data_IF_172129902804
#
_entry.id   IF_172129902804
#
_cell.length_a   1.000
_cell.length_b   1.000
_cell.length_c   1.000
_cell.angle_alpha   90.00
_cell.angle_beta   90.00
_cell.angle_gamma   90.00
#
_symmetry.space_group_name_H-M   'P 1'
#
loop_
_entity.id
_entity.type
_entity.pdbx_description
1 polymer ?
#
# COMPACT_ATOMS: atom_id res chain seq x y z
N UNK A 1 5.79 -16.05 -2.10
CA UNK A 1 5.14 -14.77 -1.59
C UNK A 1 4.17 -14.27 -1.46
N UNK A 2 3.42 -13.96 -0.34
CA UNK A 2 1.74 -13.77 -0.34
C UNK A 2 1.35 -14.95 0.26
N UNK A 3 0.54 -14.17 1.58
CA UNK A 3 -0.53 -15.25 2.60
C UNK A 3 -1.45 -15.82 1.52
N UNK A 4 -2.01 -15.37 0.67
CA UNK A 4 -3.20 -16.20 -0.31
C UNK A 4 -2.53 -17.70 -0.82
N UNK A 5 -1.10 -17.75 -0.44
CA UNK A 5 -0.61 -19.04 -0.90
C UNK A 5 -0.51 -20.21 0.33
N UNK A 6 -0.58 -19.80 1.84
CA UNK A 6 -0.48 -20.74 2.91
C UNK A 6 -1.58 -21.74 2.77
N UNK A 7 -2.48 -21.84 2.08
CA UNK A 7 -3.33 -23.15 2.21
C UNK A 7 -2.69 -24.18 1.64
N UNK A 8 -2.87 -25.55 1.91
CA UNK A 8 -2.61 -26.50 1.98
C UNK A 8 -3.18 -27.31 0.72
N UNK A 9 -1.94 -27.86 0.07
CA UNK A 9 -1.82 -28.52 -1.53
C UNK A 9 -3.17 -29.15 -1.40
N UNK A 10 -3.24 -30.15 -0.23
CA UNK A 10 -3.61 -31.67 0.06
C UNK A 10 -4.89 -31.72 0.58
N UNK A 11 -5.25 -30.21 0.82
CA UNK A 11 -6.11 -30.14 1.67
C UNK A 11 -8.01 -30.09 0.60
N UNK A 12 -9.10 -29.82 0.91
CA UNK A 12 -10.19 -30.52 -0.01
C UNK A 12 -10.55 -28.42 -0.72
N UNK A 13 -10.87 -28.74 -1.79
CA UNK A 13 -10.92 -27.21 -2.47
C UNK A 13 -11.75 -26.26 -1.60
N UNK A 14 -12.65 -26.80 -0.76
CA UNK A 14 -13.56 -25.90 0.37
C UNK A 14 -12.78 -25.22 1.01
N UNK A 15 -11.76 -26.44 2.28
CA UNK A 15 -10.50 -26.44 2.98
C UNK A 15 -9.36 -25.40 2.97
N UNK A 16 -9.45 -25.43 1.32
CA UNK A 16 -8.02 -24.36 0.93
C UNK A 16 -8.76 -23.27 0.60
N UNK A 17 -10.05 -22.89 0.15
CA UNK A 17 -10.56 -21.39 0.08
C UNK A 17 -10.38 -20.87 1.76
N UNK A 18 -11.10 -21.78 2.45
CA UNK A 18 -10.97 -21.24 4.14
C UNK A 18 -9.93 -21.30 4.66
N UNK A 19 -8.77 -21.73 4.32
CA UNK A 19 -7.13 -21.03 4.45
C UNK A 19 -7.25 -20.09 3.86
N UNK A 20 -7.37 -19.97 2.73
CA UNK A 20 -7.02 -18.67 1.86
C UNK A 20 -7.24 -17.47 2.81
N UNK A 21 -8.69 -17.43 3.09
CA UNK A 21 -9.68 -16.50 4.01
C UNK A 21 -8.81 -16.31 5.18
N UNK A 22 -8.49 -17.46 5.91
CA UNK A 22 -7.69 -17.10 7.13
C UNK A 22 -6.26 -16.75 7.33
N UNK A 23 -5.89 -17.01 6.32
CA UNK A 23 -4.45 -16.68 6.09
C UNK A 23 -4.39 -15.19 5.68
N UNK A 24 -5.46 -14.31 5.47
CA UNK A 24 -5.51 -12.81 4.84
C UNK A 24 -5.77 -12.23 5.63
N UNK A 25 -6.93 -12.98 7.04
CA UNK A 25 -7.41 -12.04 7.90
C UNK A 25 -6.09 -12.34 9.10
N UNK A 26 -5.52 -12.70 9.05
CA UNK A 26 -4.29 -12.79 9.76
C UNK A 26 -3.23 -11.87 9.15
N UNK A 27 -3.41 -11.45 8.28
CA UNK A 27 -2.02 -10.95 7.60
C UNK A 27 -2.02 -9.77 7.80
N UNK A 28 -3.59 -8.84 8.20
CA UNK A 28 -3.23 -7.46 8.54
C UNK A 28 -2.39 -7.01 9.38
N UNK A 29 -1.30 -6.22 9.52
CA UNK A 29 -0.90 -5.17 10.57
C UNK A 29 0.20 -6.95 11.19
N UNK A 30 0.35 -8.08 10.15
CA UNK A 30 1.49 -8.88 10.37
C UNK A 30 2.29 -9.32 9.74
N UNK A 31 3.75 -9.35 10.31
CA UNK A 31 4.77 -9.59 8.75
C UNK A 31 4.16 -11.26 8.54
N UNK A 32 4.70 -11.11 7.08
CA UNK A 32 4.65 -12.65 6.38
C UNK A 32 5.00 -14.02 6.52
N UNK A 33 6.14 -13.96 7.17
CA UNK A 33 6.68 -14.76 8.00
C UNK A 33 5.95 -15.15 9.53
N UNK A 34 5.68 -14.32 10.06
CA UNK A 34 4.63 -14.50 11.58
C UNK A 34 3.26 -14.89 11.00
N UNK A 35 2.43 -14.82 9.87
CA UNK A 35 1.20 -15.21 9.01
C UNK A 35 1.58 -16.58 8.70
N UNK A 36 2.33 -17.27 8.47
CA UNK A 36 3.11 -18.38 7.75
C UNK A 36 3.07 -19.49 8.80
N UNK A 37 3.79 -18.89 10.22
CA UNK A 37 3.63 -19.89 11.29
C UNK A 37 2.94 -19.74 11.80
N UNK A 38 2.08 -18.99 12.11
CA UNK A 38 0.95 -18.71 12.68
C UNK A 38 -0.45 -19.88 11.93
N UNK A 39 -0.50 -19.61 10.12
CA UNK A 39 -0.98 -20.52 9.74
C UNK A 39 -0.30 -21.97 9.92
N UNK A 40 0.73 -22.35 9.71
CA UNK A 40 1.09 -23.49 10.06
C UNK A 40 0.55 -24.33 11.47
N UNK A 41 0.80 -23.29 12.21
CA UNK A 41 0.76 -24.43 14.03
C UNK A 41 -1.42 -24.95 13.73
N UNK A 42 -2.51 -23.70 12.80
CA UNK A 42 -3.50 -23.93 13.03
C UNK A 42 -3.89 -25.19 11.86
N UNK A 43 -2.77 -25.42 11.10
CA UNK A 43 -2.98 -26.66 10.33
C UNK A 43 -2.44 -27.76 11.22
N UNK A 44 -1.71 -27.93 11.69
CA UNK A 44 -0.90 -28.90 12.46
C UNK A 44 -1.61 -29.16 14.00
N UNK A 45 -1.53 -28.15 14.61
CA UNK A 45 -1.92 -28.12 16.51
C UNK A 45 -3.37 -28.01 16.35
N UNK A 46 -4.59 -27.57 15.36
CA UNK A 46 -6.19 -27.64 15.59
C UNK A 46 -6.71 -28.80 15.94
N UNK A 47 -6.96 -29.57 17.05
CA UNK A 47 -7.58 -30.56 16.89
C UNK A 47 -8.77 -30.81 16.44
N UNK A 48 -9.15 -32.16 16.15
CA UNK A 48 -10.51 -32.30 15.57
C UNK A 48 -11.59 -32.03 16.21
N UNK A 49 -12.71 -31.65 15.23
CA UNK A 49 -13.82 -31.27 16.21
C UNK A 49 -14.83 -32.74 16.67
N UNK A 50 -14.45 -33.55 16.00
CA UNK A 50 -15.12 -35.13 16.32
C UNK A 50 -14.21 -35.87 16.39
N UNK A 51 -14.54 -37.44 17.30
CA UNK A 51 -13.53 -38.47 16.93
C UNK A 51 -13.38 -39.27 15.77
N UNK A 52 -12.63 -39.59 14.92
CA UNK A 52 -12.33 -39.47 13.47
C UNK A 52 -12.66 -38.52 12.63
N UNK A 53 -12.62 -37.61 13.02
CA UNK A 53 -12.36 -36.27 11.82
C UNK A 53 -10.98 -35.99 11.49
N UNK A 54 -10.92 -35.00 10.39
CA UNK A 54 -9.57 -34.66 10.04
C UNK A 54 -9.66 -33.60 11.27
N UNK A 55 -8.22 -33.76 11.96
CA UNK A 55 -7.51 -32.46 12.30
C UNK A 55 -7.04 -31.37 11.74
N UNK A 56 -6.38 -30.43 12.20
CA UNK A 56 -5.73 -28.83 11.12
C UNK A 56 -7.35 -27.85 10.69
N UNK A 57 -6.64 -27.09 9.95
CA UNK A 57 -7.33 -25.69 9.53
C UNK A 57 -9.02 -26.29 8.67
N UNK A 58 -9.64 -26.54 9.20
CA UNK A 58 -10.71 -26.06 8.76
C UNK A 58 -11.67 -25.48 9.34
N UNK A 59 -13.13 -25.70 8.83
CA UNK A 59 -14.51 -24.56 9.60
C UNK A 59 -15.06 -25.04 10.65
N UNK A 60 -14.91 -26.35 10.52
CA UNK A 60 -15.81 -27.73 11.54
C UNK A 60 -14.93 -27.21 12.81
N UNK A 61 -13.53 -27.59 12.90
CA UNK A 61 -12.27 -27.12 13.75
C UNK A 61 -12.21 -26.01 14.13
N UNK A 62 -12.28 -24.55 13.59
CA UNK A 62 -12.36 -23.45 13.87
C UNK A 62 -13.65 -23.29 14.88
N UNK A 63 -14.84 -24.21 14.45
CA UNK A 63 -16.21 -23.91 15.13
C UNK A 63 -16.42 -24.19 16.56
N UNK A 64 -15.63 -25.51 16.57
CA UNK A 64 -15.61 -26.64 17.57
C UNK A 64 -14.81 -25.96 18.90
N UNK A 65 -13.23 -25.61 18.08
CA UNK A 65 -12.09 -25.04 19.01
C UNK A 65 -13.00 -23.93 20.43
N UNK A 66 -11.91 -23.99 21.05
CA UNK A 66 -12.02 -22.57 22.22
C UNK A 66 -11.27 -21.38 21.47
N UNK A 67 -11.85 -20.47 21.69
CA UNK A 67 -11.39 -18.62 21.45
C UNK A 67 -9.76 -19.10 22.19
N UNK A 68 -9.49 -19.36 23.06
CA UNK A 68 -8.45 -19.39 23.96
C UNK A 68 -7.38 -20.04 23.17
N UNK A 69 -7.71 -21.84 23.08
CA UNK A 69 -7.05 -22.34 21.94
C UNK A 69 -6.50 -21.73 20.94
N UNK A 70 -7.55 -20.99 20.06
CA UNK A 70 -7.33 -20.59 18.50
C UNK A 70 -6.08 -19.20 19.01
N UNK A 71 -6.89 -18.45 19.99
CA UNK A 71 -5.85 -17.37 20.21
C UNK A 71 -4.61 -17.71 20.51
N UNK A 72 -4.34 -18.93 21.79
CA UNK A 72 -2.97 -19.01 21.79
C UNK A 72 -1.69 -19.69 20.89
N UNK A 73 -2.99 -20.55 19.78
CA UNK A 73 -2.02 -20.69 18.18
C UNK A 73 -1.84 -19.38 17.21
N UNK A 74 -2.17 -18.74 16.99
CA UNK A 74 -2.06 -17.33 16.28
C UNK A 74 -1.53 -16.04 17.63
N UNK A 75 -0.79 -16.38 18.44
CA UNK A 75 -0.32 -15.37 19.50
C UNK A 75 0.41 -14.47 18.77
N UNK A 76 1.79 -14.85 18.09
CA UNK A 76 2.33 -14.19 17.81
C UNK A 76 1.86 -12.80 16.34
N UNK A 77 0.75 -13.17 16.09
CA UNK A 77 -0.02 -12.42 14.96
C UNK A 77 -0.20 -10.69 15.98
N UNK A 78 -0.46 -9.55 15.22
CA UNK A 78 -0.94 -8.62 15.44
C UNK A 78 -2.16 -8.77 15.52
N UNK A 79 -2.75 -8.10 17.01
CA UNK A 79 -3.90 -7.97 17.16
C UNK A 79 -4.64 -9.42 17.20
N UNK A 80 -3.99 -10.34 17.72
CA UNK A 80 -4.64 -11.95 17.73
C UNK A 80 -5.87 -12.27 18.61
N UNK A 81 -6.04 -11.06 19.76
CA UNK A 81 -7.24 -11.12 20.60
C UNK A 81 -8.58 -10.82 19.69
N UNK A 82 -8.82 -9.38 18.53
CA UNK A 82 -9.51 -9.10 17.70
C UNK A 82 -9.52 -10.38 16.73
N UNK A 83 -8.24 -11.15 16.20
CA UNK A 83 -8.45 -11.75 15.00
C UNK A 83 -9.22 -12.97 15.70
N UNK A 84 -9.11 -13.44 16.66
CA UNK A 84 -9.88 -15.04 17.25
C UNK A 84 -11.19 -14.58 17.13
N UNK A 85 -11.82 -13.38 17.50
CA UNK A 85 -13.15 -12.86 17.53
C UNK A 85 -13.71 -12.54 16.28
N UNK A 86 -13.00 -12.10 14.96
CA UNK A 86 -13.49 -12.34 13.72
C UNK A 86 -13.19 -13.61 13.49
N UNK A 87 -12.36 -14.67 13.80
CA UNK A 87 -12.14 -16.04 12.72
C UNK A 87 -13.12 -16.42 13.80
N UNK A 88 -13.91 -16.37 15.09
CA UNK A 88 -15.13 -17.40 15.29
C UNK A 88 -16.55 -17.08 14.79
N UNK A 89 -16.25 -15.83 14.81
CA UNK A 89 -17.87 -15.18 14.21
C UNK A 89 -17.74 -15.21 12.26
N UNK A 90 -16.92 -15.22 11.67
CA UNK A 90 -17.13 -15.51 10.41
C UNK A 90 -17.12 -17.27 10.16
N UNK A 91 -16.51 -18.03 10.81
CA UNK A 91 -16.83 -19.44 10.72
C UNK A 91 -18.38 -19.70 11.28
N UNK A 92 -19.02 -18.91 12.25
CA UNK A 92 -20.49 -18.90 12.05
C UNK A 92 -21.15 -18.59 10.83
N UNK A 93 -21.05 -17.33 10.33
CA UNK A 93 -21.23 -16.24 9.39
C UNK A 93 -21.72 -17.81 7.71
N UNK A 94 -20.35 -18.42 7.98
CA UNK A 94 -19.88 -19.54 6.81
C UNK A 94 -20.87 -20.31 7.19
N UNK A 95 -21.28 -21.32 8.07
CA UNK A 95 -21.86 -22.21 8.44
C UNK A 95 -23.20 -21.89 7.89
N UNK A 96 -24.03 -20.90 8.64
CA UNK A 96 -25.50 -20.48 8.92
C UNK A 96 -26.10 -19.95 7.40
N UNK A 97 -24.50 -19.19 6.72
CA UNK A 97 -25.07 -17.95 5.03
C UNK A 97 -25.08 -18.83 4.11
N UNK A 98 -23.31 -19.52 4.33
CA UNK A 98 -22.60 -19.80 2.89
C UNK A 98 -22.75 -20.88 3.36
N UNK A 99 -23.38 -21.73 3.86
CA UNK A 99 -23.57 -23.83 3.47
C UNK A 99 -21.91 -24.22 3.58
N UNK A 100 -21.14 -23.82 4.21
CA UNK A 100 -20.04 -24.26 5.29
C UNK A 100 -18.33 -23.64 4.50
N UNK A 101 -18.98 -22.86 3.45
CA UNK A 101 -17.40 -22.39 2.37
C UNK A 101 -17.87 -20.71 2.69
N UNK A 102 -17.17 -20.34 1.80
CA UNK A 102 -16.57 -18.73 1.71
C UNK A 102 -17.78 -18.16 0.62
N UNK A 103 -18.02 -17.28 0.84
CA UNK A 103 -18.36 -16.25 -0.07
C UNK A 103 -17.74 -16.16 -1.74
N UNK A 104 -18.51 -16.15 -2.42
CA UNK A 104 -17.97 -15.73 -3.89
C UNK A 104 -18.39 -15.00 -4.42
N UNK A 105 -18.50 -13.86 -4.36
CA UNK A 105 -18.20 -12.28 -4.15
C UNK A 105 -18.07 -11.40 -3.56
N UNK A 106 -17.73 -9.83 -3.79
CA UNK A 106 -16.76 -9.21 -3.36
C UNK A 106 -17.61 -8.96 -2.24
N UNK A 107 -19.06 -8.03 -1.86
CA UNK A 107 -19.76 -7.53 -0.82
C UNK A 107 -19.62 -9.14 -0.01
N UNK A 108 -20.19 -10.10 -0.17
CA UNK A 108 -20.38 -11.08 0.51
C UNK A 108 -18.79 -11.38 1.28
N UNK A 109 -17.43 -11.78 0.87
CA UNK A 109 -16.32 -11.26 1.85
C UNK A 109 -16.25 -10.21 2.59
N UNK A 110 -16.77 -8.96 1.95
CA UNK A 110 -16.65 -7.56 2.88
C UNK A 110 -17.67 -8.04 4.14
N UNK A 111 -18.96 -8.21 3.97
CA UNK A 111 -19.77 -8.62 4.71
C UNK A 111 -19.17 -9.86 6.01
N UNK A 112 -18.33 -9.95 5.75
CA UNK A 112 -17.44 -11.05 7.24
C UNK A 112 -16.47 -9.79 7.98
N UNK A 113 -16.94 -10.22 9.30
CA UNK A 113 -16.02 -9.51 10.34
C UNK A 113 -14.00 -9.29 10.10
N UNK A 114 -13.65 -8.10 9.95
CA UNK A 114 -11.98 -8.54 9.97
C UNK A 114 -11.92 -8.28 8.40
N UNK A 115 -12.66 -8.72 7.31
CA UNK A 115 -12.21 -8.75 5.94
C UNK A 115 -12.49 -7.36 4.90
N UNK A 116 -11.46 -6.94 4.92
CA UNK A 116 -11.79 -5.55 3.85
C UNK A 116 -11.64 -5.59 2.13
N UNK A 117 -12.43 -4.44 1.74
CA UNK A 117 -12.18 -4.16 0.06
C UNK A 117 -10.78 -5.44 -0.43
N UNK A 118 -9.74 -4.69 0.37
CA UNK A 118 -8.75 -5.43 -0.75
C UNK A 118 -8.51 -7.01 -0.20
N UNK A 119 -8.93 -7.27 1.12
CA UNK A 119 -8.66 -8.77 1.48
C UNK A 119 -9.45 -9.84 0.32
N UNK A 120 -10.91 -8.85 0.17
CA UNK A 120 -12.01 -9.95 -0.59
C UNK A 120 -11.44 -9.54 -2.07
N UNK A 121 -10.97 -8.79 -2.80
CA UNK A 121 -10.06 -8.75 -4.24
C UNK A 121 -9.26 -10.57 -4.03
N UNK A 122 -8.83 -10.35 -3.00
CA UNK A 122 -7.47 -10.87 -2.73
C UNK A 122 -7.48 -12.18 -2.72
N UNK A 123 -8.61 -12.78 -1.82
CA UNK A 123 -9.43 -13.80 -1.37
C UNK A 123 -9.99 -13.82 -2.69
N UNK A 124 -10.93 -13.51 -3.44
CA UNK A 124 -11.72 -13.93 -5.18
C UNK A 124 -10.92 -14.48 -5.59
N UNK A 125 -9.73 -13.75 -6.16
CA UNK A 125 -8.81 -14.20 -6.67
C UNK A 125 -7.77 -15.18 -6.31
N UNK A 126 -7.38 -15.60 -5.70
CA UNK A 126 -6.79 -17.07 -4.91
C UNK A 126 -7.65 -17.55 -4.20
N UNK A 127 -9.04 -17.57 -4.29
CA UNK A 127 -9.78 -19.02 -3.02
C UNK A 127 -10.68 -19.55 -4.83
N UNK A 128 -10.82 -18.54 -5.85
CA UNK A 128 -12.36 -18.77 -6.50
C UNK A 128 -11.53 -18.29 -8.12
N UNK A 129 -9.96 -18.43 -8.27
CA UNK A 129 -9.18 -18.14 -9.26
C UNK A 129 -10.30 -16.96 -10.29
N UNK A 130 -10.42 -15.78 -9.59
CA UNK A 130 -12.04 -14.87 -10.24
C UNK A 130 -11.14 -13.29 -9.91
N UNK A 131 -10.43 -12.84 -10.79
CA UNK A 131 -9.71 -11.70 -10.92
C UNK A 131 -11.05 -10.48 -10.89
N UNK A 132 -11.57 -9.74 -10.18
CA UNK A 132 -12.55 -8.99 -10.24
C UNK A 132 -12.04 -7.35 -10.05
N UNK A 133 -10.93 -7.30 -9.39
CA UNK A 133 -10.25 -5.95 -8.95
C UNK A 133 -8.87 -6.41 -8.47
N UNK A 134 -8.50 -4.80 -8.25
CA UNK A 134 -7.36 -4.93 -7.64
C UNK A 134 -6.94 -4.85 -6.60
N UNK A 135 -6.31 -5.90 -5.59
CA UNK A 135 -6.03 -5.68 -4.05
C UNK A 135 -5.08 -4.63 -3.60
N UNK A 136 -5.27 -3.15 -3.75
CA UNK A 136 -4.14 -2.22 -3.45
C UNK A 136 -4.44 -2.68 -1.78
N UNK A 137 -2.68 -2.54 -1.65
CA UNK A 137 -2.17 -2.42 -0.19
C UNK A 137 -1.11 -1.05 -0.04
N UNK A 138 -0.66 -0.71 1.05
CA UNK A 138 0.13 0.42 1.38
C UNK A 138 1.79 0.37 0.17
N UNK A 139 2.18 -0.54 -0.05
CA UNK A 139 3.45 -1.08 -0.88
C UNK A 139 2.55 -0.53 -2.45
N UNK A 140 1.39 -0.78 -3.06
CA UNK A 140 0.88 -0.66 -4.55
C UNK A 140 0.53 0.79 -4.16
N UNK A 141 -0.16 1.34 -3.22
CA UNK A 141 -1.06 2.76 -2.79
C UNK A 141 0.48 3.07 -3.18
N UNK A 142 1.70 3.01 -2.46
CA UNK A 142 2.59 4.38 -2.24
C UNK A 142 3.74 3.91 -3.72
N UNK A 143 3.75 3.18 -3.87
CA UNK A 143 4.81 2.96 -5.29
C UNK A 143 4.15 3.53 -6.32
N UNK A 144 2.64 2.99 -6.72
CA UNK A 144 1.70 3.64 -7.99
C UNK A 144 1.87 5.44 -7.79
N UNK A 145 1.70 6.27 -6.65
CA UNK A 145 1.48 7.41 -6.66
C UNK A 145 3.19 8.00 -6.49
N UNK A 146 4.26 7.75 -6.12
CA UNK A 146 5.62 7.65 -5.85
C UNK A 146 6.09 8.30 -7.86
N UNK A 147 5.60 7.07 -7.78
CA UNK A 147 5.98 6.73 -10.28
C UNK A 147 5.17 7.87 -10.69
N UNK A 148 4.25 8.27 -10.35
CA UNK A 148 3.11 9.18 -10.95
C UNK A 148 2.36 8.62 -11.62
N UNK A 149 1.76 7.17 -11.72
CA UNK A 149 0.95 6.47 -12.20
C UNK A 149 -0.60 7.57 -12.18
N UNK A 150 -0.72 7.63 -11.24
CA UNK A 150 -2.11 8.75 -10.56
C UNK A 150 -1.70 9.65 -9.39
N UNK A 151 -2.73 10.34 -8.79
CA UNK A 151 -2.15 11.10 -7.94
C UNK A 151 -3.57 10.94 -6.97
N UNK A 152 -3.93 9.79 -6.10
CA UNK A 152 -4.75 9.64 -5.34
C UNK A 152 -4.68 9.71 -3.51
N UNK A 153 -5.69 9.79 -2.90
CA UNK A 153 -5.75 10.18 -1.50
C UNK A 153 -5.39 8.59 -0.74
N UNK A 154 -6.33 7.76 -1.33
CA UNK A 154 -6.63 6.46 -0.33
C UNK A 154 -6.33 5.38 -1.62
N UNK A 155 -6.21 4.09 -1.03
CA UNK A 155 -6.42 2.80 -1.57
C UNK A 155 -6.90 2.32 -2.80
N UNK A 156 -8.70 2.56 -2.00
CA UNK A 156 -9.58 2.47 -3.46
C UNK A 156 -10.00 3.42 -4.69
N UNK A 157 -9.36 4.84 -4.61
CA UNK A 157 -8.87 5.30 -5.13
C UNK A 157 -8.04 4.87 -6.11
N UNK A 158 -6.90 4.29 -5.91
CA UNK A 158 -5.99 3.95 -6.59
C UNK A 158 -6.57 2.66 -6.74
N UNK A 159 -7.07 1.97 -6.77
CA UNK A 159 -7.70 0.71 -6.98
C UNK A 159 -8.62 0.68 -8.58
N UNK A 160 -9.34 2.16 -8.35
CA UNK A 160 -10.09 2.77 -9.43
C UNK A 160 -9.17 3.26 -10.92
N UNK A 161 -8.35 4.44 -10.32
CA UNK A 161 -7.35 5.06 -11.22
C UNK A 161 -6.28 3.40 -11.75
N UNK A 162 -6.05 2.17 -11.08
CA UNK A 162 -5.11 1.38 -11.86
C UNK A 162 -6.17 0.38 -13.14
N UNK A 163 -7.37 0.24 -12.33
CA UNK A 163 -8.13 -0.13 -13.08
C UNK A 163 -8.34 -0.06 -14.79
N UNK A 164 -8.82 1.37 -14.69
CA UNK A 164 -8.89 2.70 -15.60
C UNK A 164 -8.06 2.07 -17.14
N UNK A 165 -7.13 1.72 -16.75
CA UNK A 165 -5.67 1.57 -17.73
C UNK A 165 -4.75 0.43 -17.82
N UNK A 166 -4.79 -0.38 -16.88
CA UNK A 166 -3.92 -1.29 -16.34
C UNK A 166 -4.73 -2.13 -16.98
N UNK A 167 -4.11 -3.43 -17.96
CA UNK A 167 -4.27 -4.73 -18.84
C UNK A 167 -5.01 -5.64 -17.97
N UNK A 168 -6.21 -6.10 -17.63
CA UNK A 168 -7.15 -6.81 -17.32
C UNK A 168 -5.97 -8.16 -16.47
N UNK A 169 -5.61 -8.80 -17.70
CA UNK A 169 -4.27 -9.89 -17.65
C UNK A 169 -3.41 -9.47 -16.09
N UNK A 170 -2.94 -8.56 -16.03
CA UNK A 170 -1.91 -7.85 -15.01
C UNK A 170 -2.71 -7.49 -13.70
N UNK A 171 -3.70 -7.68 -13.59
CA UNK A 171 -4.62 -7.27 -12.11
C UNK A 171 -3.85 -8.02 -11.09
N UNK A 172 -4.06 -9.67 -11.26
CA UNK A 172 -3.46 -10.60 -10.55
C UNK A 172 -2.02 -10.21 -9.86
N UNK A 173 -1.45 -9.99 -11.16
CA UNK A 173 -0.29 -9.62 -10.69
C UNK A 173 0.79 -8.89 -9.81
N UNK A 174 0.01 -7.40 -10.24
CA UNK A 174 0.66 -6.38 -9.66
C UNK A 174 0.67 -6.01 -8.12
N UNK A 175 -0.33 -6.86 -7.56
CA UNK A 175 -0.47 -6.60 -5.67
C UNK A 175 1.09 -7.45 -5.17
N UNK A 176 1.41 -8.93 -6.02
CA UNK A 176 2.49 -9.33 -5.41
C UNK A 176 4.16 -8.71 -5.67
N UNK A 177 4.13 -8.59 -6.92
CA UNK A 177 5.45 -7.97 -7.66
C UNK A 177 5.72 -6.57 -6.76
N UNK A 178 4.40 -5.29 -6.76
CA UNK A 178 4.97 -4.21 -5.88
C UNK A 178 4.60 -4.34 -4.35
N UNK A 179 4.25 -5.23 -3.56
CA UNK A 179 4.74 -5.77 -2.12
C UNK A 179 5.98 -6.09 -2.39
N UNK A 180 6.64 -7.67 -2.71
CA UNK A 180 7.91 -7.76 -2.88
C UNK A 180 8.74 -6.56 -2.88
N UNK A 181 8.41 -5.94 -4.17
CA UNK A 181 9.48 -4.83 -4.83
C UNK A 181 9.63 -3.56 -3.38
N UNK A 182 8.74 -3.18 -2.99
CA UNK A 182 8.32 -2.37 -1.85
C UNK A 182 8.57 -2.94 -0.44
N UNK A 183 9.02 -4.23 -0.12
CA UNK A 183 9.85 -5.10 1.01
C UNK A 183 11.06 -4.64 0.72
N UNK A 184 11.36 -5.28 -0.47
CA UNK A 184 13.05 -5.64 -0.36
C UNK A 184 13.86 -3.99 -1.27
N UNK A 185 13.42 -3.45 -1.93
CA UNK A 185 14.07 -2.33 -3.10
C UNK A 185 13.36 -0.83 -2.50
N UNK A 186 11.99 -0.73 -2.64
CA UNK A 186 11.19 0.59 -2.83
C UNK A 186 11.12 0.83 -1.61
N UNK A 187 11.48 0.92 -0.49
CA UNK A 187 11.35 0.56 1.29
C UNK A 187 10.57 2.13 1.10
N UNK A 188 9.25 2.07 2.49
CA UNK A 188 8.91 3.28 2.76
C UNK A 188 9.91 4.33 3.25
N UNK A 189 11.07 4.27 3.73
CA UNK A 189 12.12 5.02 4.22
C UNK A 189 13.83 4.34 4.03
N UNK A 190 14.44 5.25 3.46
CA UNK A 190 15.59 4.65 3.18
C UNK A 190 15.65 3.54 2.29
N UNK A 191 14.73 4.17 1.00
CA UNK A 191 14.83 3.58 -0.31
C UNK A 191 16.53 3.53 -1.23
N UNK A 192 16.33 2.07 -1.35
CA UNK A 192 17.42 1.74 -2.50
C UNK A 192 17.85 2.24 -3.96
N UNK A 193 17.68 2.96 -4.12
CA UNK A 193 17.73 3.35 -5.49
C UNK A 193 19.24 3.30 -5.96
N UNK A 194 19.68 3.21 -5.44
CA UNK A 194 21.88 2.23 -5.87
C UNK A 194 21.51 1.04 -6.50
N UNK A 195 20.49 0.30 -5.96
CA UNK A 195 20.15 -0.78 -6.27
C UNK A 195 19.02 -1.79 -7.17
N UNK A 196 18.27 -0.35 -7.68
CA UNK A 196 17.13 -0.17 -8.14
C UNK A 196 17.17 -0.26 -9.58
N UNK A 197 16.72 -1.52 -10.33
CA UNK A 197 17.01 -0.95 -11.87
C UNK A 197 16.47 -0.37 -12.03
N UNK A 198 15.25 0.53 -12.31
CA UNK A 198 14.54 1.22 -12.36
C UNK A 198 14.93 2.11 -12.24
N UNK A 199 15.51 3.02 -10.98
CA UNK A 199 16.22 3.97 -10.88
C UNK A 199 17.36 4.19 -12.14
N UNK A 200 18.92 2.85 -11.98
CA UNK A 200 19.69 2.69 -12.26
C UNK A 200 19.42 3.09 -13.70
N UNK A 201 18.53 2.42 -14.52
CA UNK A 201 18.27 2.62 -15.74
C UNK A 201 17.64 4.26 -16.50
N UNK A 202 17.40 4.85 -15.27
CA UNK A 202 16.99 6.17 -15.37
C UNK A 202 15.17 6.14 -15.57
N UNK A 203 14.71 5.07 -15.32
CA UNK A 203 13.14 4.92 -15.55
C UNK A 203 12.19 5.67 -14.63
N UNK A 204 12.26 5.77 -13.19
CA UNK A 204 12.16 5.80 -11.81
C UNK A 204 12.06 7.57 -11.49
N UNK A 205 11.14 7.93 -12.13
CA UNK A 205 10.97 9.61 -11.74
C UNK A 205 10.97 9.85 -10.57
N UNK A 206 10.58 9.24 -9.23
CA UNK A 206 11.24 9.61 -7.55
C UNK A 206 12.55 8.87 -7.34
N UNK A 207 13.47 8.43 -8.17
CA UNK A 207 14.30 7.99 -7.88
C UNK A 207 15.19 8.75 -7.23
N UNK A 208 15.97 8.43 -5.95
CA UNK A 208 16.92 9.32 -5.11
C UNK A 208 17.81 9.54 -6.33
N UNK A 209 18.55 10.69 -6.81
CA UNK A 209 19.75 10.79 -7.39
C UNK A 209 20.95 10.55 -7.16
N UNK A 210 21.51 11.09 -6.11
CA UNK A 210 22.45 10.65 -5.44
C UNK A 210 22.59 9.31 -4.84
N UNK A 211 22.08 8.64 -4.59
CA UNK A 211 22.17 6.94 -4.53
C UNK A 211 22.30 6.22 -6.16
N UNK A 212 21.15 6.72 -6.76
CA UNK A 212 21.65 6.15 -8.00
C UNK A 212 22.94 6.09 -8.68
N UNK A 213 23.58 7.36 -8.48
CA UNK A 213 24.71 8.15 -9.09
C UNK A 213 25.65 6.90 -8.26
N UNK A 214 25.35 7.07 -6.88
CA UNK A 214 26.92 6.11 -6.21
C UNK A 214 26.15 4.68 -6.74
N UNK A 215 25.56 3.97 -7.18
CA UNK A 215 24.96 2.57 -7.67
C UNK A 215 25.53 2.40 -8.60
N UNK A 216 25.50 3.52 -9.85
CA UNK A 216 26.41 3.52 -11.28
C UNK A 216 28.14 3.19 -10.72
N UNK A 217 28.59 3.91 -10.07
CA UNK A 217 29.79 4.12 -9.90
C UNK A 217 30.17 3.02 -9.35
N UNK A 218 29.75 2.28 -7.86
CA UNK A 218 29.29 0.66 -7.16
C UNK A 218 29.46 0.03 -8.84
N UNK A 219 28.67 0.13 -10.00
CA UNK A 219 28.25 -0.85 -11.01
C UNK A 219 29.81 -0.83 -11.56
N UNK A 220 30.00 0.12 -12.27
CA UNK A 220 31.07 0.40 -13.21
C UNK A 220 32.27 -0.20 -12.49
N UNK A 221 32.83 -0.13 -11.17
CA UNK A 221 34.05 -0.19 -10.49
C UNK A 221 33.97 -2.12 -10.64
N UNK A 222 32.96 -3.12 -9.66
CA UNK A 222 32.52 -3.95 -9.92
C UNK A 222 32.96 -4.81 -11.34
N UNK A 223 32.25 -4.13 -12.36
CA UNK A 223 32.46 -4.12 -13.84
C UNK A 223 33.84 -4.69 -13.75
N UNK A 224 35.05 -3.17 -13.75
CA UNK A 224 36.02 -3.43 -14.28
C UNK A 224 36.99 -4.50 -13.37
N UNK A 225 36.79 -4.26 -11.73
CA UNK A 225 37.15 -6.04 -10.84
C UNK A 225 37.47 -6.91 -11.93
N UNK A 226 35.72 -7.57 -12.06
CA UNK A 226 35.81 -8.99 -13.13
C UNK A 226 36.16 -8.69 -13.83
N UNK A 227 36.80 -7.94 -14.97
CA UNK A 227 37.54 -8.10 -16.06
C UNK A 227 38.77 -8.33 -16.09
N UNK A 228 39.53 -7.66 -14.92
CA UNK A 228 40.19 -8.09 -14.31
C UNK A 228 40.60 -9.27 -14.15
N UNK A 229 40.01 -9.61 -13.26
CA UNK A 229 40.29 -11.43 -12.65
C UNK A 229 39.50 -12.06 -13.90
N UNK A 230 39.06 -12.19 -14.85
CA UNK A 230 38.55 -13.19 -16.15
C UNK A 230 39.88 -12.91 -17.14
N UNK A 231 40.88 -12.16 -16.79
CA UNK A 231 41.62 -11.79 -17.92
C UNK A 231 41.66 -11.46 -18.90
N UNK A 232 40.71 -10.46 -19.30
CA UNK A 232 40.66 -9.54 -20.33
C UNK A 232 40.93 -8.42 -20.32
N UNK A 233 41.54 -8.21 -20.82
CA UNK A 233 42.49 -6.27 -20.84
C UNK A 233 41.88 -5.45 -21.21
N UNK A 234 40.99 -4.19 -20.13
CA UNK A 234 40.28 -3.10 -20.57
C UNK A 234 41.61 -2.22 -20.82
N UNK A 235 41.43 -1.48 -21.93
CA UNK A 235 42.01 0.08 -22.40
C UNK A 235 40.77 0.77 -21.78
N UNK A 236 40.73 1.49 -20.30
CA UNK A 236 39.95 2.28 -19.90
C UNK A 236 40.67 3.79 -20.35
N UNK A 237 40.49 4.11 -21.99
CA UNK A 237 40.96 5.72 -22.10
C UNK A 237 40.10 6.40 -20.83
N UNK A 238 41.04 7.21 -19.91
CA UNK A 238 40.48 8.51 -19.20
C UNK A 238 40.37 9.12 -20.56
N UNK A 239 39.02 9.80 -21.02
CA UNK A 239 38.59 11.27 -21.45
C UNK A 239 38.22 11.69 -19.95
N UNK A 240 38.39 12.29 -19.22
CA UNK A 240 37.87 13.27 -18.24
C UNK A 240 37.61 14.37 -18.75
N UNK A 241 36.29 14.73 -18.99
CA UNK A 241 35.75 16.16 -19.51
C UNK A 241 35.59 16.86 -18.48
N UNK A 242 36.44 17.35 -18.45
CA UNK A 242 36.70 18.91 -17.32
C UNK A 242 35.41 19.97 -17.68
N UNK A 243 34.56 19.71 -17.11
CA UNK A 243 33.45 20.90 -16.83
C UNK A 243 34.19 22.12 -15.65
N UNK A 244 35.41 23.12 -16.36
CA UNK A 244 34.91 24.39 -15.28
C UNK A 244 35.58 25.27 -16.22
N UNK A 245 34.79 26.14 -17.08
CA UNK A 245 35.68 27.61 -17.37
C UNK A 245 34.02 28.58 -16.84
N UNK A 246 34.39 29.43 -16.19
CA UNK A 246 34.04 30.37 -15.14
C UNK A 246 34.07 31.64 -15.76
N UNK A 247 33.12 32.02 -17.19
CA UNK A 247 33.32 33.37 -17.45
C UNK A 247 32.38 34.13 -16.61
N UNK A 248 33.29 35.33 -15.84
CA UNK A 248 32.74 36.50 -15.15
C UNK A 248 32.51 37.27 -16.15
N UNK A 249 31.57 37.79 -16.50
CA UNK A 249 31.35 38.83 -17.45
C UNK A 249 31.21 40.02 -16.34
N UNK A 250 32.79 40.74 -16.12
CA UNK A 250 32.63 41.98 -15.69
C UNK A 250 32.65 43.03 -16.86
N UNK A 251 31.02 43.64 -16.93
CA UNK A 251 31.07 45.15 -17.75
C UNK A 251 31.34 46.54 -16.70
N UNK A 252 32.45 47.06 -17.10
CA UNK A 252 32.72 48.44 -16.93
C UNK A 252 31.82 49.19 -16.99
N UNK A 253 31.47 49.91 -15.92
CA UNK A 253 30.63 51.00 -16.00
C UNK A 253 31.67 52.38 -16.44
N UNK A 254 31.22 52.99 -17.77
CA UNK A 254 31.30 53.93 -18.12
C UNK A 254 29.82 55.05 -17.67
N UNK A 255 30.11 56.65 -17.32
CA UNK A 255 29.41 57.61 -16.65
C UNK A 255 28.64 58.09 -17.68
N UNK A 256 27.37 57.73 -17.16
CA UNK A 256 26.21 59.63 -16.90
C UNK A 256 26.24 60.66 -17.83
N UNK A 257 25.49 60.74 -18.71
CA UNK A 257 24.51 61.97 -18.85
C UNK A 257 23.36 62.12 -18.89
N UNK A 258 22.44 62.73 -18.08
CA UNK A 258 20.69 62.87 -18.59
C UNK A 258 20.77 64.37 -19.18
N UNK A 259 20.23 64.67 -20.27
CA UNK A 259 19.27 65.66 -19.08
C UNK A 259 17.44 65.35 -20.08
N UNK A 260 16.21 65.31 -18.99
CA UNK A 260 15.56 66.25 -19.08
C UNK A 260 14.36 66.03 -20.27
N UNK A 261 12.91 66.01 -19.93
CA UNK A 261 11.58 66.97 -19.80
C UNK A 261 11.02 66.90 -21.44
N UNK A 262 9.75 66.32 -21.33
CA UNK A 262 8.48 66.98 -21.28
C UNK A 262 7.41 65.88 -21.74
N UNK A 263 5.82 65.63 -21.26
CA UNK A 263 4.86 66.19 -20.50
C UNK A 263 3.65 65.73 -21.63
N UNK A 264 2.50 65.37 -21.47
CA UNK A 264 1.77 65.76 -21.39
C UNK A 264 0.52 64.63 -20.98
N UNK A 265 -0.46 64.42 -20.42
CA UNK A 265 -1.94 64.75 -19.95
C UNK A 265 -2.47 63.48 -20.21
N UNK A 266 -3.13 62.84 -19.67
CA UNK A 266 -4.38 63.17 -18.82
C UNK A 266 -5.56 63.08 -19.74
N UNK A 267 -6.69 61.73 -19.43
CA UNK A 267 -7.98 61.84 -18.79
C UNK A 267 -8.43 60.58 -17.84
N UNK A 268 -8.32 60.19 -16.43
CA UNK A 268 -9.17 60.38 -15.79
C UNK A 268 -10.74 60.16 -16.50
N UNK A 269 -11.58 59.44 -15.92
CA UNK A 269 -12.33 58.95 -14.87
C UNK A 269 -13.14 57.25 -14.73
N UNK A 270 -14.02 56.79 -14.20
CA UNK A 270 -13.94 56.82 -12.63
C UNK A 270 -15.68 56.39 -12.57
N UNK A 271 -15.61 55.27 -11.39
CA UNK A 271 -17.14 55.37 -10.29
C UNK A 271 -16.50 54.10 -9.32
N UNK A 272 -16.26 55.34 -8.10
CA UNK A 272 -15.96 54.90 -6.48
C UNK A 272 -17.61 54.40 -6.07
N UNK A 273 -17.34 52.89 -5.51
CA UNK A 273 -17.67 53.18 -4.11
C UNK A 273 -19.19 53.11 -3.57
N UNK A 274 -19.33 51.98 -2.21
CA UNK A 274 -20.13 52.53 -1.19
C UNK A 274 -21.59 52.15 -1.33
N UNK A 275 -22.34 51.85 -0.56
CA UNK A 275 -22.29 51.20 0.92
C UNK A 275 -23.60 50.91 1.63
N UNK A 276 -23.80 50.03 2.69
CA UNK A 276 -24.38 50.20 3.65
C UNK A 276 -25.91 49.81 3.31
N UNK A 277 -26.69 49.63 4.42
CA UNK A 277 -26.55 49.15 6.10
C UNK A 277 -28.09 48.07 6.33
N UNK A 278 -28.24 47.17 7.46
CA UNK A 278 -28.59 46.77 8.34
C UNK A 278 -29.99 46.98 8.23
N UNK A 279 -31.12 46.79 9.38
CA UNK A 279 -31.04 46.11 10.16
C UNK A 279 -31.97 45.33 11.56
N UNK A 280 -32.29 44.17 11.83
CA UNK A 280 -32.69 43.83 13.00
C UNK A 280 -33.94 42.99 12.69
N UNK A 281 -34.41 42.51 14.24
CA UNK A 281 -35.64 41.59 14.97
C UNK A 281 -35.54 40.37 15.03
N UNK A 282 -35.69 39.21 16.24
CA UNK A 282 -35.78 39.48 17.87
C UNK A 282 -36.21 38.06 18.04
N UNK A 283 -35.80 37.82 19.21
CA UNK A 283 -36.65 36.84 20.79
C UNK A 283 -35.46 35.70 20.58
N UNK A 284 -35.15 35.26 21.49
CA UNK A 284 -35.01 35.99 23.19
C UNK A 284 -36.12 35.03 24.24
N UNK A 285 -35.57 34.00 24.82
CA UNK A 285 -36.30 33.58 26.17
C UNK A 285 -35.77 32.28 26.69
N UNK A 286 -34.79 31.95 27.16
CA UNK A 286 -34.33 31.62 28.46
C UNK A 286 -35.36 30.49 28.82
N UNK A 287 -35.08 29.77 30.20
CA UNK A 287 -33.89 29.97 30.89
C UNK A 287 -33.85 28.57 31.56
N UNK A 288 -32.70 27.74 32.13
CA UNK A 288 -32.87 27.30 33.64
C UNK A 288 -33.67 26.27 34.40
N UNK A 289 -33.56 25.51 34.85
CA UNK A 289 -33.07 25.04 36.22
C UNK A 289 -33.56 23.75 36.59
N UNK A 290 -32.32 22.99 37.38
CA UNK A 290 -32.51 21.86 38.62
C UNK A 290 -33.68 21.05 38.80
N UNK A 291 -33.28 20.22 39.32
CA UNK A 291 -32.54 19.04 40.31
C UNK A 291 -33.32 18.01 40.52
N UNK A 292 -32.45 16.90 41.11
CA UNK A 292 -32.64 15.90 42.46
C UNK A 292 -34.23 15.11 42.78
N UNK A 293 -33.53 13.37 42.82
CA UNK A 293 -34.33 12.57 43.70
C UNK A 293 -35.69 12.25 42.23
N UNK A 294 -35.75 10.69 42.34
CA UNK A 294 -35.86 9.68 43.49
C UNK A 294 -35.84 7.84 42.99
N UNK A 295 -35.35 7.14 43.49
CA UNK A 295 -35.88 6.14 43.40
C UNK A 295 -35.11 5.12 42.01
#
# INVERSE_FOLDING_TARGET
MGCERLAETSASPRDRRFQTLVALMLSSQTKDTTNAVAMKRLQTELPPHAPGAPAGLNLENVLAADPELINKLIWAVGFHNNKTKYLKQAAVILTDKWNGDIPDTIEGLVALPGVGPKMAHLCLSAAWDRTEGIGVDVHVHRITNLWGWHTTKNPEETRLALQSWLPRDRWREINWLLVGFGQTVCLPVGRRCGECDLGLRGLCRAAEKKKVLEGRRIRESTVIEKIEDDGATVKVKEELEQDEVIEKAVVVNETVNEPTKESETEVTDGFETKSESAPEQRDALSKKARRSKRV
#
